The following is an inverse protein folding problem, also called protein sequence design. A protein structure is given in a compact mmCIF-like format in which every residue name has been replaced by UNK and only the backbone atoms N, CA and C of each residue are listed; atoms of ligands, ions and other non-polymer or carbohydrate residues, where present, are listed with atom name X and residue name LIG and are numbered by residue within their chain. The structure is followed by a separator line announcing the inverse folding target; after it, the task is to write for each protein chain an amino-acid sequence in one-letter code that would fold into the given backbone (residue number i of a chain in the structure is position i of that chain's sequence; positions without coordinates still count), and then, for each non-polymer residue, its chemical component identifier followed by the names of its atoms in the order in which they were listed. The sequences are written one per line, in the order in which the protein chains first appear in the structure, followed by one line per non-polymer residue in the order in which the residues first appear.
data_IF_515138371491
#
_entry.id   IF_515138371491
#
_cell.length_a   1.000
_cell.length_b   1.000
_cell.length_c   1.000
_cell.angle_alpha   90.00
_cell.angle_beta   90.00
_cell.angle_gamma   90.00
#
_symmetry.space_group_name_H-M   'P 1'
#
loop_
_entity.id
_entity.type
_entity.pdbx_description
1 polymer ?
#
# COMPACT_ATOMS: atom_id res chain seq x y z
N UNK A 1 33.03 47.25 24.29
CA UNK A 1 32.72 47.55 23.02
C UNK A 1 32.65 45.83 22.82
N UNK A 2 31.75 45.41 22.92
CA UNK A 2 31.56 43.98 22.62
C UNK A 2 31.49 43.08 21.53
N UNK A 3 31.93 42.14 21.73
CA UNK A 3 32.49 41.57 19.93
C UNK A 3 30.51 40.67 19.70
N UNK A 4 29.60 41.21 18.43
CA UNK A 4 28.74 40.90 18.34
C UNK A 4 28.78 39.70 17.84
N UNK A 5 28.75 37.99 18.55
CA UNK A 5 28.80 37.39 17.83
C UNK A 5 27.90 36.86 16.32
N UNK A 6 27.97 37.13 15.33
CA UNK A 6 27.59 36.73 14.23
C UNK A 6 27.41 35.49 13.99
N UNK A 7 26.54 34.57 14.62
CA UNK A 7 26.01 33.17 14.19
C UNK A 7 25.80 32.95 13.10
N UNK A 8 27.13 32.57 11.96
CA UNK A 8 26.96 32.13 11.02
C UNK A 8 26.06 30.86 10.92
N UNK A 9 25.00 31.37 10.36
CA UNK A 9 23.69 30.22 9.73
C UNK A 9 24.79 29.25 8.38
N UNK A 10 24.76 28.54 9.00
CA UNK A 10 25.36 27.09 7.46
C UNK A 10 24.04 27.28 6.74
N UNK A 11 24.61 27.76 5.52
CA UNK A 11 23.20 27.54 4.53
C UNK A 11 22.85 26.33 3.94
N UNK A 12 21.65 26.07 3.33
CA UNK A 12 21.61 25.21 2.58
C UNK A 12 22.59 24.64 1.74
N UNK A 13 23.20 25.51 0.95
CA UNK A 13 23.93 25.55 -0.13
C UNK A 13 25.40 24.74 0.28
N UNK A 14 25.84 25.50 1.69
CA UNK A 14 27.52 24.85 2.08
C UNK A 14 27.21 23.87 2.97
N UNK A 15 25.82 23.31 3.54
CA UNK A 15 25.59 21.92 3.69
C UNK A 15 25.84 20.70 2.79
N UNK A 16 24.97 20.95 1.43
CA UNK A 16 25.11 20.36 0.60
C UNK A 16 26.38 20.28 -0.36
N UNK A 17 27.32 21.27 -0.08
CA UNK A 17 28.77 21.49 -0.87
C UNK A 17 29.69 20.21 0.72
N UNK A 18 29.23 20.74 1.67
CA UNK A 18 29.85 19.36 1.90
C UNK A 18 29.40 18.38 2.48
N UNK A 19 28.47 18.05 2.10
CA UNK A 19 28.44 16.47 1.59
C UNK A 19 28.69 16.00 0.51
N UNK A 20 29.24 16.56 -0.56
CA UNK A 20 29.40 16.38 -1.57
C UNK A 20 31.00 16.30 -1.83
N UNK A 21 31.87 17.62 -1.37
CA UNK A 21 33.30 17.17 -0.71
C UNK A 21 33.49 16.31 0.10
N UNK A 22 32.64 14.91 0.17
CA UNK A 22 33.15 14.01 1.30
C UNK A 22 32.17 12.71 0.57
N UNK A 23 31.61 12.87 -0.37
CA UNK A 23 31.37 11.63 -0.75
C UNK A 23 32.01 11.42 -2.74
N UNK A 24 31.63 10.29 -3.43
CA UNK A 24 32.49 9.81 -4.50
C UNK A 24 31.30 10.52 -5.40
N UNK A 25 31.99 10.11 -6.56
CA UNK A 25 30.51 10.74 -8.02
C UNK A 25 29.79 10.21 -7.99
N UNK A 26 28.52 11.29 -7.99
CA UNK A 26 27.28 10.63 -8.35
C UNK A 26 26.88 10.20 -9.84
N UNK A 27 26.23 9.30 -9.84
CA UNK A 27 25.22 9.15 -11.21
C UNK A 27 24.06 9.84 -11.14
N UNK A 28 23.26 10.30 -10.16
CA UNK A 28 22.18 10.74 -10.17
C UNK A 28 21.94 11.84 -10.54
N UNK A 29 21.61 12.72 -11.39
CA UNK A 29 21.59 13.85 -11.59
C UNK A 29 20.97 15.15 -10.96
N UNK A 30 19.52 14.48 -9.96
CA UNK A 30 19.03 15.15 -9.05
C UNK A 30 18.73 16.51 -9.49
N UNK A 31 18.48 17.56 -8.82
CA UNK A 31 17.52 19.06 -8.83
C UNK A 31 19.04 20.03 -9.06
N UNK A 32 19.09 21.13 -10.06
CA UNK A 32 20.25 21.75 -10.06
C UNK A 32 20.80 22.70 -8.41
N UNK A 33 21.48 23.30 -8.49
CA UNK A 33 21.27 24.12 -6.96
C UNK A 33 20.89 25.30 -7.26
N UNK A 34 20.55 26.52 -8.46
CA UNK A 34 19.27 27.31 -8.62
C UNK A 34 17.99 26.60 -8.38
N UNK A 35 17.72 25.64 -8.50
CA UNK A 35 16.66 25.08 -8.15
C UNK A 35 16.38 24.66 -6.72
N UNK A 36 17.46 24.46 -6.09
CA UNK A 36 17.20 24.21 -4.43
C UNK A 36 17.02 25.22 -4.00
N UNK A 37 17.93 26.07 -4.45
CA UNK A 37 18.14 27.79 -3.71
C UNK A 37 16.70 28.14 -3.75
N UNK A 38 16.08 28.29 -5.05
CA UNK A 38 14.33 28.67 -5.18
C UNK A 38 13.50 27.63 -4.24
N UNK A 39 13.52 26.44 -4.14
CA UNK A 39 12.82 25.60 -3.51
C UNK A 39 13.23 26.20 -2.10
N UNK A 40 14.34 26.50 -1.20
CA UNK A 40 14.75 26.15 0.04
C UNK A 40 14.48 27.74 0.78
N UNK A 41 14.03 28.57 -0.24
CA UNK A 41 13.34 29.78 0.38
C UNK A 41 12.27 30.04 0.51
N UNK A 42 11.34 28.98 0.04
CA UNK A 42 9.85 28.90 0.10
C UNK A 42 9.55 27.30 1.41
N UNK A 43 10.40 27.13 0.76
CA UNK A 43 9.63 25.42 1.77
C UNK A 43 10.97 25.08 3.02
N UNK A 44 10.70 25.02 4.07
CA UNK A 44 11.23 25.26 5.16
C UNK A 44 11.67 23.73 5.23
N UNK A 45 10.59 22.36 4.36
CA UNK A 45 11.09 20.94 4.61
C UNK A 45 11.74 20.57 4.01
N UNK A 46 12.44 21.16 2.84
CA UNK A 46 13.62 20.91 2.03
C UNK A 46 14.74 21.44 3.05
N UNK A 47 14.58 22.95 3.33
CA UNK A 47 15.73 22.85 4.51
C UNK A 47 16.46 22.06 5.72
N UNK A 48 15.04 21.72 6.27
CA UNK A 48 15.10 20.83 6.92
C UNK A 48 15.53 19.69 6.61
N UNK A 49 15.11 18.68 5.77
CA UNK A 49 15.97 17.50 4.84
C UNK A 49 17.40 17.66 4.75
N UNK A 50 17.74 18.86 3.77
CA UNK A 50 19.40 18.85 4.17
C UNK A 50 20.08 19.07 5.13
N UNK A 51 19.62 19.50 6.24
CA UNK A 51 20.13 19.79 8.15
C UNK A 51 20.31 18.02 8.36
N UNK A 52 19.26 17.62 8.27
CA UNK A 52 19.13 16.46 8.89
C UNK A 52 19.89 15.06 7.93
N UNK A 53 20.20 15.60 6.59
CA UNK A 53 20.92 14.57 5.59
C UNK A 53 22.74 15.57 5.90
N UNK A 54 22.97 16.24 6.32
CA UNK A 54 24.52 16.41 6.84
C UNK A 54 24.77 15.97 8.07
N UNK A 55 23.68 16.18 8.84
CA UNK A 55 24.26 15.47 9.96
C UNK A 55 24.26 13.71 10.36
N UNK A 56 23.25 13.65 9.42
CA UNK A 56 23.04 11.70 9.01
C UNK A 56 24.70 11.55 8.30
N UNK A 57 25.16 12.29 7.09
CA UNK A 57 26.22 11.92 6.90
C UNK A 57 27.30 12.07 7.79
N UNK A 58 27.74 13.09 8.60
CA UNK A 58 28.52 13.42 9.51
C UNK A 58 28.43 12.10 10.56
N UNK A 59 27.39 11.37 10.81
CA UNK A 59 27.82 10.12 11.36
C UNK A 59 27.97 9.04 10.67
N UNK A 60 27.14 8.92 9.47
CA UNK A 60 27.76 7.76 8.60
C UNK A 60 29.36 7.61 8.21
N UNK A 61 29.67 8.85 8.23
CA UNK A 61 31.64 8.47 8.08
C UNK A 61 32.41 8.13 8.89
N UNK A 62 31.36 8.39 10.05
CA UNK A 62 32.31 8.17 11.55
C UNK A 62 31.63 6.56 11.47
N UNK A 63 30.78 5.94 11.52
CA UNK A 63 30.00 4.36 11.11
C UNK A 63 30.64 3.77 10.39
N UNK A 64 30.79 3.89 8.95
CA UNK A 64 31.00 3.20 7.89
C UNK A 64 32.47 3.56 7.37
N UNK A 65 33.15 4.83 7.93
CA UNK A 65 34.18 5.41 7.52
C UNK A 65 34.23 6.05 6.29
N UNK A 66 35.10 7.17 6.12
CA UNK A 66 35.31 8.00 4.76
C UNK A 66 35.50 7.27 3.55
N UNK A 67 36.39 6.62 3.45
CA UNK A 67 36.73 5.55 2.33
C UNK A 67 35.39 4.72 1.41
N UNK A 68 33.75 4.53 2.10
CA UNK A 68 32.97 3.98 1.79
C UNK A 68 32.43 5.11 1.52
N UNK A 69 31.99 5.85 1.80
CA UNK A 69 31.42 7.33 1.28
C UNK A 69 31.88 7.67 0.45
N UNK A 70 33.26 7.30 0.41
CA UNK A 70 34.25 8.02 -0.95
C UNK A 70 34.03 7.15 -2.36
N UNK A 71 33.13 6.05 -2.20
CA UNK A 71 32.69 4.94 -3.26
C UNK A 71 31.75 5.96 -4.52
N UNK A 72 31.98 5.69 -5.73
CA UNK A 72 31.43 5.95 -6.72
C UNK A 72 29.78 5.79 -6.25
N UNK A 73 28.46 6.45 -6.83
CA UNK A 73 27.10 5.60 -6.32
C UNK A 73 27.24 4.17 -6.58
N UNK A 74 27.35 3.72 -7.87
CA UNK A 74 26.85 2.48 -8.35
C UNK A 74 27.61 1.56 -7.48
N UNK A 75 29.13 1.77 -7.01
CA UNK A 75 29.80 1.09 -6.25
C UNK A 75 29.45 1.08 -5.06
N UNK A 76 28.57 1.87 -4.39
CA UNK A 76 27.86 2.08 -2.69
C UNK A 76 26.63 1.37 -2.98
N UNK A 77 26.11 1.55 -4.17
CA UNK A 77 24.96 0.91 -4.34
C UNK A 77 25.21 -0.89 -3.85
N UNK A 78 26.25 -1.31 -4.70
CA UNK A 78 26.27 -2.86 -4.68
C UNK A 78 26.87 -2.72 -3.58
N UNK A 79 27.71 -2.46 -2.64
CA UNK A 79 27.89 -2.61 -1.98
C UNK A 79 26.86 -2.76 -0.73
N UNK A 80 26.14 -2.19 -0.52
CA UNK A 80 24.95 -1.72 0.38
C UNK A 80 23.99 -2.76 0.61
N UNK A 81 23.77 -3.89 -0.83
CA UNK A 81 23.16 -4.53 -1.08
C UNK A 81 23.50 -6.31 -1.19
N UNK A 82 24.94 -6.44 -0.73
CA UNK A 82 25.62 -7.35 -1.01
C UNK A 82 25.09 -8.58 -0.41
N UNK A 83 24.90 -8.56 0.98
CA UNK A 83 24.25 -9.59 1.12
C UNK A 83 22.53 -9.32 1.28
N UNK A 84 22.11 -9.06 0.65
CA UNK A 84 20.40 -9.20 0.27
C UNK A 84 20.34 -9.31 -1.01
N UNK A 85 19.18 -10.50 -1.06
CA UNK A 85 18.36 -10.99 -2.40
C UNK A 85 17.33 -9.81 -2.80
N UNK A 86 17.49 -9.02 -3.65
CA UNK A 86 16.14 -8.15 -4.16
C UNK A 86 16.21 -8.87 -4.97
N UNK A 87 14.08 -9.13 -5.03
CA UNK A 87 13.25 -9.52 -6.20
C UNK A 87 13.05 -9.12 -7.17
N UNK A 88 13.15 -7.81 -7.16
CA UNK A 88 13.17 -7.31 -8.43
C UNK A 88 14.58 -6.87 -9.20
N UNK A 89 14.37 -6.72 -10.71
CA UNK A 89 15.14 -7.04 -11.54
C UNK A 89 16.54 -5.60 -11.09
N UNK A 90 17.39 -6.07 -11.39
CA UNK A 90 18.51 -5.08 -10.95
C UNK A 90 18.25 -3.42 -11.61
N UNK A 91 18.16 -3.49 -12.77
CA UNK A 91 17.36 -2.27 -13.61
C UNK A 91 16.37 -1.55 -13.07
N UNK A 92 15.72 -2.10 -11.77
CA UNK A 92 14.86 -1.51 -10.90
C UNK A 92 14.73 -0.76 -9.72
N UNK A 93 16.10 -1.10 -9.59
CA UNK A 93 16.39 -0.83 -7.83
C UNK A 93 17.19 0.79 -8.10
N UNK A 94 16.55 1.94 -7.27
CA UNK A 94 17.18 3.23 -7.41
C UNK A 94 18.04 2.87 -7.29
N UNK A 95 19.20 3.80 -8.44
CA UNK A 95 20.18 3.96 -8.67
C UNK A 95 21.13 5.07 -7.51
N UNK A 96 20.44 5.59 -6.65
CA UNK A 96 21.19 6.45 -5.42
C UNK A 96 20.48 5.55 -3.88
N UNK A 97 21.05 6.18 -2.80
CA UNK A 97 21.37 6.01 -1.31
C UNK A 97 20.81 7.13 -0.64
N UNK A 98 19.83 7.37 -0.28
CA UNK A 98 19.02 8.54 0.59
C UNK A 98 19.21 7.78 2.16
N UNK A 99 19.80 9.45 2.46
CA UNK A 99 20.63 9.83 3.92
C UNK A 99 19.31 10.59 4.72
N UNK A 100 18.85 11.17 4.02
CA UNK A 100 17.77 11.76 4.94
C UNK A 100 16.45 12.34 4.26
N UNK A 101 15.32 12.43 4.33
CA UNK A 101 14.03 12.75 3.62
C UNK A 101 12.87 13.36 4.75
N UNK A 102 12.41 14.34 3.95
CA UNK A 102 10.84 14.96 4.03
C UNK A 102 10.06 15.56 3.40
N UNK A 103 8.66 15.38 4.17
CA UNK A 103 7.76 15.47 2.39
C UNK A 103 7.85 15.10 1.03
N UNK A 104 8.32 15.77 0.35
CA UNK A 104 8.22 15.16 -1.04
C UNK A 104 10.04 15.25 -1.19
N UNK A 105 10.80 15.68 -0.26
CA UNK A 105 12.32 15.84 -0.66
C UNK A 105 13.51 14.38 -0.09
N UNK A 106 14.36 14.18 -1.07
CA UNK A 106 14.83 13.08 -0.61
C UNK A 106 16.69 13.77 -0.94
N UNK A 107 17.47 13.48 0.27
CA UNK A 107 18.90 14.41 -0.27
C UNK A 107 19.30 12.69 -0.10
N UNK A 108 20.35 12.64 -1.10
CA UNK A 108 21.48 11.34 -1.12
C UNK A 108 22.33 11.39 -0.54
N UNK A 109 23.21 10.15 -0.19
CA UNK A 109 24.59 9.83 0.36
C UNK A 109 25.76 10.88 -0.42
N UNK A 110 25.52 11.31 -1.88
CA UNK A 110 26.38 11.77 -2.98
C UNK A 110 25.58 13.59 -3.00
N UNK A 111 25.16 13.93 -2.02
CA UNK A 111 24.68 15.81 -2.03
C UNK A 111 23.62 15.75 -2.82
N UNK A 112 23.02 15.18 -3.65
CA UNK A 112 21.82 15.42 -4.32
C UNK A 112 20.73 15.42 -3.80
N UNK A 113 19.87 16.07 -4.67
CA UNK A 113 18.26 16.59 -4.00
C UNK A 113 17.39 16.34 -4.77
N UNK A 114 16.58 15.53 -4.72
CA UNK A 114 15.47 14.71 -5.51
C UNK A 114 14.00 15.46 -4.84
N UNK A 115 13.09 14.96 -5.80
CA UNK A 115 11.67 15.45 -5.57
C UNK A 115 10.97 13.79 -5.88
N UNK A 116 10.51 13.70 -4.89
CA UNK A 116 9.71 12.15 -4.71
C UNK A 116 7.89 12.20 -4.72
N UNK A 117 7.95 12.08 -6.46
CA UNK A 117 6.40 12.05 -6.76
C UNK A 117 5.56 11.17 -6.61
N UNK A 118 6.25 9.82 -6.14
CA UNK A 118 5.79 8.71 -6.20
C UNK A 118 5.20 8.03 -4.83
N UNK A 119 6.18 8.64 -3.52
CA UNK A 119 6.24 8.19 -2.54
C UNK A 119 6.92 6.64 -2.70
N UNK A 120 7.55 6.23 -3.60
CA UNK A 120 8.14 4.48 -3.50
C UNK A 120 6.61 3.52 -3.50
N UNK A 121 5.59 4.21 -4.18
CA UNK A 121 4.17 3.63 -4.31
C UNK A 121 3.58 3.38 -2.91
N UNK A 122 3.95 3.83 -1.81
CA UNK A 122 3.14 3.48 -0.56
C UNK A 122 3.04 4.85 0.58
N UNK A 123 3.99 5.75 0.37
CA UNK A 123 3.77 6.60 1.37
C UNK A 123 2.44 7.66 1.04
N UNK A 124 1.99 7.60 1.70
CA UNK A 124 0.49 8.66 1.64
C UNK A 124 0.59 10.11 2.10
N UNK A 125 1.50 10.47 2.78
CA UNK A 125 2.43 11.87 3.37
C UNK A 125 3.31 12.28 3.59
N UNK A 126 4.22 11.94 2.34
CA UNK A 126 5.09 12.14 2.12
C UNK A 126 6.09 11.48 3.03
N UNK A 127 7.64 12.09 2.58
CA UNK A 127 8.68 11.50 3.70
C UNK A 127 8.89 11.90 5.46
N UNK A 128 8.34 11.10 6.64
CA UNK A 128 8.46 11.66 8.20
C UNK A 128 7.49 12.94 8.62
N UNK A 129 6.34 12.43 8.16
CA UNK A 129 5.67 13.99 8.62
C UNK A 129 5.18 13.80 10.34
N UNK A 130 5.29 14.29 11.13
CA UNK A 130 6.09 14.57 12.11
C UNK A 130 4.81 14.16 13.15
N UNK A 131 3.78 14.61 12.82
CA UNK A 131 2.55 13.50 14.05
C UNK A 131 2.78 12.48 13.93
N UNK A 132 2.75 11.64 12.42
CA UNK A 132 2.98 10.57 12.66
C UNK A 132 4.12 9.60 12.99
N UNK A 133 5.05 10.63 13.05
CA UNK A 133 6.20 10.33 13.61
C UNK A 133 6.34 10.45 15.10
N UNK A 134 5.61 11.39 15.55
CA UNK A 134 5.02 11.37 17.08
C UNK A 134 4.82 9.98 17.97
N UNK A 135 3.99 9.73 16.87
CA UNK A 135 2.78 8.45 17.17
C UNK A 135 3.83 7.41 17.47
N UNK A 136 4.65 7.00 16.58
CA UNK A 136 5.27 6.03 16.40
C UNK A 136 6.14 6.27 17.48
N UNK A 137 6.79 7.33 18.03
CA UNK A 137 7.74 7.18 19.00
C UNK A 137 7.03 7.35 20.39
N UNK A 138 6.06 8.03 20.30
CA UNK A 138 5.59 7.05 21.97
C UNK A 138 5.90 5.94 22.54
N UNK A 139 5.57 5.51 24.31
CA UNK A 139 5.96 4.12 24.30
C UNK A 139 4.57 3.80 24.62
N UNK A 140 4.35 3.03 23.59
CA UNK A 140 3.16 1.80 23.85
C UNK A 140 3.39 0.87 24.58
N UNK A 141 2.40 0.64 24.95
CA UNK A 141 2.31 -1.29 25.84
C UNK A 141 2.39 -1.66 24.52
N UNK A 142 3.33 -2.87 24.35
CA UNK A 142 3.50 -4.03 23.04
C UNK A 142 2.39 -5.10 23.60
N UNK A 143 2.17 -5.23 22.93
CA UNK A 143 0.87 -5.87 22.54
C UNK A 143 0.93 -6.72 21.45
N UNK A 144 0.01 -8.19 21.42
CA UNK A 144 -0.37 -8.80 20.24
C UNK A 144 -1.99 -9.16 19.79
N UNK A 145 -1.77 -10.01 19.57
CA UNK A 145 -3.28 -10.47 19.03
C UNK A 145 -4.45 -11.25 20.23
N UNK A 146 -3.67 -11.80 21.00
CA UNK A 146 -4.26 -12.03 21.91
C UNK A 146 -4.69 -11.28 23.62
N UNK A 147 -3.73 -9.91 23.55
CA UNK A 147 -3.70 -8.75 24.52
C UNK A 147 -4.89 -7.73 23.36
N UNK A 148 -5.99 -7.57 24.65
CA UNK A 148 -6.77 -6.78 24.38
C UNK A 148 -6.07 -5.00 24.18
N UNK A 149 -6.37 -4.62 23.26
CA UNK A 149 -5.86 -3.18 23.74
C UNK A 149 -6.78 -1.66 23.25
N UNK A 150 -6.30 -0.64 24.13
CA UNK A 150 -7.41 0.55 23.55
C UNK A 150 -6.71 1.20 21.79
N UNK A 151 -5.24 0.58 21.67
CA UNK A 151 -5.08 1.16 20.37
C UNK A 151 -5.97 0.29 18.58
N UNK A 152 -6.26 -0.77 19.33
CA UNK A 152 -7.12 -1.40 18.72
C UNK A 152 -8.60 -0.95 18.34
N UNK A 153 -9.35 -0.57 20.00
CA UNK A 153 -10.41 0.10 19.89
C UNK A 153 -10.08 1.73 18.73
N UNK A 154 -9.15 2.10 19.19
CA UNK A 154 -8.48 3.68 18.85
C UNK A 154 -8.59 3.43 16.73
N UNK A 155 -8.22 2.73 16.19
CA UNK A 155 -7.94 2.08 15.07
C UNK A 155 -9.54 1.24 14.44
N UNK A 156 -10.65 0.97 15.22
CA UNK A 156 -11.66 0.56 14.62
C UNK A 156 -12.31 1.95 14.91
N UNK A 157 -12.23 2.81 15.45
CA UNK A 157 -12.99 4.42 15.55
C UNK A 157 -12.72 4.89 14.38
N UNK A 158 -11.59 5.04 14.02
CA UNK A 158 -10.89 6.09 12.82
C UNK A 158 -11.30 4.96 11.99
N UNK A 159 -10.88 4.07 11.87
CA UNK A 159 -11.99 2.86 10.50
C UNK A 159 -13.41 3.62 10.11
N UNK A 160 -14.09 3.49 11.21
CA UNK A 160 -15.53 3.89 10.99
C UNK A 160 -15.88 5.04 10.90
N UNK A 161 -15.46 5.71 11.17
CA UNK A 161 -15.39 7.15 10.72
C UNK A 161 -15.01 7.68 9.05
N UNK A 162 -13.83 6.80 9.05
CA UNK A 162 -13.26 7.47 7.65
C UNK A 162 -14.36 6.68 6.63
N UNK A 163 -14.66 5.27 7.18
CA UNK A 163 -15.22 4.56 5.69
C UNK A 163 -16.62 4.55 6.18
N UNK A 164 -17.56 5.33 4.81
CA UNK A 164 -18.63 5.41 4.43
C UNK A 164 -18.86 6.55 5.49
N UNK A 165 -17.86 7.97 5.06
CA UNK A 165 -18.31 9.01 5.40
C UNK A 165 -19.50 9.57 4.85
N UNK A 166 -19.02 9.32 3.22
CA UNK A 166 -20.47 9.78 2.47
C UNK A 166 -21.43 9.35 2.77
N UNK A 167 -21.72 8.38 2.96
CA UNK A 167 -23.11 6.98 3.42
C UNK A 167 -23.70 7.19 4.35
N UNK A 168 -23.35 8.19 5.34
CA UNK A 168 -23.85 8.24 6.67
C UNK A 168 -23.29 6.51 7.78
N UNK A 169 -21.68 5.82 7.36
CA UNK A 169 -21.87 4.77 8.48
C UNK A 169 -20.69 3.96 7.74
N UNK A 170 -20.10 2.89 8.49
CA UNK A 170 -19.49 2.34 8.01
C UNK A 170 -20.28 0.90 8.22
N UNK A 171 -19.89 0.15 6.34
CA UNK A 171 -20.41 -0.86 5.90
C UNK A 171 -20.47 -2.05 6.54
N UNK A 172 -19.09 -2.31 7.59
CA UNK A 172 -18.21 -3.01 7.53
C UNK A 172 -18.86 -3.96 9.16
N UNK A 173 -18.99 -4.74 9.35
CA UNK A 173 -19.44 -5.25 10.89
C UNK A 173 -18.16 -5.74 11.73
N UNK A 174 -16.88 -6.29 10.97
CA UNK A 174 -15.55 -6.32 12.07
C UNK A 174 -14.43 -5.74 10.88
N UNK A 175 -13.31 -5.68 11.31
CA UNK A 175 -11.87 -5.60 11.11
C UNK A 175 -11.01 -6.82 11.49
N UNK A 176 -10.15 -7.09 10.77
CA UNK A 176 -8.73 -8.08 11.17
C UNK A 176 -7.45 -7.21 10.68
N UNK A 177 -6.66 -6.82 11.37
CA UNK A 177 -5.54 -6.39 11.15
C UNK A 177 -4.27 -7.74 11.13
N UNK A 178 -3.55 -7.39 10.04
CA UNK A 178 -2.09 -8.34 9.69
C UNK A 178 -1.05 -6.94 9.47
N UNK A 179 0.23 -7.69 9.34
CA UNK A 179 1.46 -7.32 8.28
C UNK A 179 1.37 -6.75 6.91
N UNK A 180 0.85 -6.99 6.07
CA UNK A 180 1.18 -6.87 4.83
C UNK A 180 -0.15 -7.14 4.08
N UNK A 181 -0.55 -6.53 2.63
CA UNK A 181 -1.63 -6.66 2.16
C UNK A 181 -1.74 -7.93 1.54
N UNK A 182 -0.76 -8.86 0.90
CA UNK A 182 -0.75 -10.02 1.21
C UNK A 182 -1.54 -11.23 1.79
N UNK A 183 -0.72 -10.60 3.65
CA UNK A 183 -1.99 -11.50 4.35
C UNK A 183 -3.26 -10.95 4.31
N UNK A 184 -3.86 -10.01 3.87
CA UNK A 184 -5.45 -9.71 4.19
C UNK A 184 -5.94 -10.19 3.12
N UNK A 185 -5.31 -10.28 1.87
CA UNK A 185 -5.77 -11.00 0.67
C UNK A 185 -5.78 -12.39 0.97
N UNK A 186 -4.92 -12.89 1.49
CA UNK A 186 -4.92 -14.53 2.12
C UNK A 186 -6.55 -14.75 2.51
N UNK A 187 -6.10 -13.50 4.08
CA UNK A 187 -7.39 -13.64 5.04
C UNK A 187 -8.98 -13.95 4.35
N UNK A 188 -9.05 -12.96 2.96
CA UNK A 188 -9.99 -12.69 2.10
C UNK A 188 -10.48 -14.25 1.66
N UNK A 189 -9.35 -14.73 0.76
CA UNK A 189 -9.31 -16.31 0.12
C UNK A 189 -9.67 -17.29 1.23
N UNK A 190 -9.10 -17.27 2.40
CA UNK A 190 -9.61 -18.21 3.49
C UNK A 190 -11.16 -17.94 3.58
N UNK A 191 -11.11 -16.77 4.28
CA UNK A 191 -12.98 -17.07 4.29
C UNK A 191 -13.96 -17.35 3.13
N UNK A 192 -13.29 -16.70 2.00
CA UNK A 192 -14.01 -17.62 0.14
C UNK A 192 -13.58 -19.10 0.19
N UNK A 193 -12.81 -19.51 0.72
CA UNK A 193 -12.41 -20.89 0.90
C UNK A 193 -13.41 -21.70 1.77
N UNK A 194 -13.81 -21.00 3.08
CA UNK A 194 -14.80 -21.57 4.02
C UNK A 194 -16.48 -21.94 3.07
N UNK A 195 -16.74 -21.03 2.86
CA UNK A 195 -18.31 -20.32 2.38
C UNK A 195 -17.50 -21.77 1.12
N UNK A 196 -16.98 -21.78 0.43
CA UNK A 196 -16.68 -22.85 -1.10
C UNK A 196 -17.32 -24.44 -0.56
N UNK A 197 -16.41 -24.26 0.99
CA UNK A 197 -16.34 -25.86 1.49
C UNK A 197 -17.97 -26.06 1.72
N UNK A 198 -18.37 -25.10 2.26
CA UNK A 198 -19.76 -25.72 3.45
C UNK A 198 -20.98 -25.29 1.61
N UNK A 199 -20.44 -24.96 0.78
CA UNK A 199 -21.56 -24.74 -0.76
C UNK A 199 -21.30 -25.84 -1.43
N UNK A 200 -19.88 -26.68 -1.28
CA UNK A 200 -19.46 -27.41 -2.52
C UNK A 200 -19.59 -28.53 -1.71
N UNK A 201 -19.48 -28.84 -0.49
CA UNK A 201 -19.47 -30.04 0.73
C UNK A 201 -20.81 -30.72 0.39
N UNK A 202 -21.13 -31.38 0.66
CA UNK A 202 -21.84 -32.82 1.08
C UNK A 202 -23.58 -31.95 1.88
N UNK A 203 -24.30 -31.96 1.07
CA UNK A 203 -25.53 -31.38 1.12
C UNK A 203 -25.50 -29.63 0.84
N UNK A 204 -24.47 -29.42 0.29
CA UNK A 204 -24.66 -27.71 -0.36
C UNK A 204 -25.01 -27.52 -1.54
N UNK A 205 -25.13 -26.38 -1.83
CA UNK A 205 -25.90 -25.80 -2.74
C UNK A 205 -25.38 -25.95 -3.89
N UNK A 206 -23.79 -26.02 -4.03
CA UNK A 206 -23.06 -26.06 -5.45
C UNK A 206 -22.32 -27.52 -5.09
N UNK A 207 -22.77 -28.38 -4.64
CA UNK A 207 -22.37 -30.22 -3.87
C UNK A 207 -21.55 -30.43 -5.07
N UNK A 208 -20.50 -30.57 -5.24
CA UNK A 208 -19.18 -31.57 -5.92
C UNK A 208 -18.89 -31.01 -7.18
N UNK A 209 -19.36 -29.80 -7.41
CA UNK A 209 -18.71 -28.62 -8.13
C UNK A 209 -16.96 -27.93 -7.84
N UNK A 210 -16.36 -28.00 -9.38
CA UNK A 210 -15.58 -27.63 -9.14
C UNK A 210 -14.83 -26.32 -9.12
N UNK A 211 -14.28 -25.88 -7.93
CA UNK A 211 -13.72 -24.82 -7.14
C UNK A 211 -12.98 -23.68 -8.01
N UNK A 212 -13.58 -22.41 -8.54
CA UNK A 212 -12.77 -21.44 -9.45
C UNK A 212 -12.55 -19.99 -8.51
N UNK A 213 -11.35 -19.29 -9.43
CA UNK A 213 -11.22 -17.59 -8.35
C UNK A 213 -11.63 -16.97 -9.74
N UNK A 214 -12.01 -15.86 -9.84
CA UNK A 214 -11.86 -15.10 -10.83
C UNK A 214 -11.33 -13.79 -9.84
N UNK A 215 -10.68 -13.00 -11.17
CA UNK A 215 -9.79 -11.90 -11.02
C UNK A 215 -9.79 -10.69 -12.46
N UNK A 216 -9.50 -9.66 -12.05
CA UNK A 216 -8.98 -8.69 -13.26
C UNK A 216 -7.56 -9.05 -14.63
N UNK A 217 -8.14 -9.00 -15.68
CA UNK A 217 -6.57 -9.08 -16.35
C UNK A 217 -5.71 -7.94 -15.56
N UNK A 218 -4.63 -8.49 -15.91
CA UNK A 218 -3.31 -7.32 -15.22
C UNK A 218 -3.27 -7.09 -13.76
N UNK A 219 -4.47 -7.26 -12.92
CA UNK A 219 -4.17 -7.34 -11.20
C UNK A 219 -3.33 -7.61 -10.79
N UNK A 220 -3.05 -7.06 -9.62
CA UNK A 220 -2.10 -7.24 -8.28
C UNK A 220 -2.39 -7.46 -7.13
N UNK A 221 -2.81 -8.71 -6.62
CA UNK A 221 -3.52 -8.62 -5.12
C UNK A 221 -2.21 -9.33 -3.90
N UNK A 222 -0.79 -9.22 -4.37
CA UNK A 222 0.10 -9.77 -3.54
C UNK A 222 0.68 -11.00 -3.79
N UNK A 223 2.01 -11.06 -3.52
CA UNK A 223 3.10 -12.85 -3.85
C UNK A 223 3.07 -13.23 -3.20
N UNK A 224 2.15 -13.53 -1.75
CA UNK A 224 2.01 -14.89 -1.22
C UNK A 224 1.04 -15.92 -1.79
N UNK A 225 1.23 -17.32 -1.69
CA UNK A 225 0.75 -18.42 -2.29
C UNK A 225 -0.46 -18.48 -3.04
N UNK A 226 -1.41 -18.24 -2.15
CA UNK A 226 -3.32 -17.75 -2.71
C UNK A 226 -2.81 -16.82 -3.44
N UNK A 227 -3.08 -15.38 -2.61
CA UNK A 227 -2.63 -14.38 -3.46
C UNK A 227 -1.76 -13.99 -4.80
N UNK A 228 -0.97 -14.79 -4.58
CA UNK A 228 0.33 -14.61 -6.15
C UNK A 228 -1.16 -15.35 -7.24
N UNK A 229 -1.65 -16.76 -7.05
CA UNK A 229 -2.42 -17.26 -7.80
C UNK A 229 -3.41 -16.24 -9.06
N UNK A 230 -4.18 -15.20 -8.11
CA UNK A 230 -4.64 -14.12 -8.70
C UNK A 230 -4.13 -13.06 -9.06
N UNK A 231 -2.69 -13.16 -8.96
CA UNK A 231 -2.42 -11.48 -9.55
C UNK A 231 -1.81 -11.57 -11.30
N UNK A 232 -2.49 -11.92 -11.61
CA UNK A 232 -2.79 -11.64 -13.42
C UNK A 232 -1.02 -11.45 -14.17
N UNK A 233 -0.58 -10.10 -13.19
CA UNK A 233 0.01 -9.32 -13.75
C UNK A 233 1.73 -10.03 -13.69
N UNK A 234 1.70 -10.85 -12.53
CA UNK A 234 2.77 -11.97 -12.26
C UNK A 234 2.89 -12.99 -12.52
N UNK A 235 1.60 -13.49 -13.85
CA UNK A 235 1.37 -15.06 -14.10
C UNK A 235 2.63 -15.66 -14.73
N UNK A 236 3.31 -14.54 -15.96
CA UNK A 236 4.40 -15.38 -16.60
C UNK A 236 5.63 -15.89 -16.33
N UNK A 237 6.23 -14.95 -14.89
CA UNK A 237 7.21 -15.41 -14.60
C UNK A 237 7.05 -16.51 -13.51
N UNK A 238 5.82 -16.94 -12.83
CA UNK A 238 5.30 -17.86 -11.78
C UNK A 238 5.29 -18.73 -12.72
N UNK A 239 4.46 -18.82 -13.82
CA UNK A 239 4.41 -20.14 -14.62
C UNK A 239 5.64 -20.66 -15.27
N UNK A 240 6.12 -19.90 -15.55
CA UNK A 240 8.10 -19.99 -15.94
C UNK A 240 8.69 -20.96 -14.61
N UNK A 241 8.57 -20.38 -13.25
CA UNK A 241 9.38 -20.78 -12.68
C UNK A 241 9.06 -21.67 -11.27
N UNK A 242 7.87 -21.52 -11.11
CA UNK A 242 7.20 -22.28 -10.04
C UNK A 242 6.09 -23.61 -10.39
N UNK A 243 6.80 -24.84 -9.90
CA UNK A 243 6.07 -25.77 -10.15
C UNK A 243 4.54 -25.74 -9.71
N UNK A 244 4.29 -25.17 -8.98
CA UNK A 244 2.53 -24.75 -8.08
C UNK A 244 1.95 -24.13 -8.83
N UNK A 245 2.62 -23.62 -9.77
CA UNK A 245 1.38 -22.90 -10.72
C UNK A 245 1.69 -22.96 -12.26
N UNK A 246 2.00 -24.49 -12.42
CA UNK A 246 1.71 -25.09 -13.93
C UNK A 246 0.59 -25.44 -14.41
N UNK A 247 -0.48 -25.62 -13.16
CA UNK A 247 -2.10 -25.68 -13.66
C UNK A 247 -2.75 -25.14 -13.22
N UNK A 248 -3.30 -24.07 -13.86
CA UNK A 248 -4.11 -22.54 -13.60
C UNK A 248 -5.52 -22.59 -14.16
N UNK A 249 -5.82 -23.60 -14.42
CA UNK A 249 -7.27 -23.88 -15.07
C UNK A 249 -8.20 -23.30 -14.12
N UNK A 250 -8.13 -23.27 -12.85
CA UNK A 250 -9.10 -22.85 -11.44
C UNK A 250 -8.98 -21.48 -11.66
N UNK A 251 -8.40 -20.92 -12.08
CA UNK A 251 -8.07 -19.23 -12.15
C UNK A 251 -9.01 -18.69 -13.40
N UNK A 252 -9.50 -17.96 -13.46
CA UNK A 252 -10.28 -16.90 -14.46
C UNK A 252 -10.23 -15.71 -14.72
N UNK A 253 -10.01 -15.20 -15.43
CA UNK A 253 -9.50 -13.23 -15.64
C UNK A 253 -10.80 -12.45 -16.83
N UNK A 254 -11.12 -11.68 -16.56
CA UNK A 254 -12.04 -11.11 -16.72
C UNK A 254 -11.22 -9.17 -17.20
N UNK A 255 -10.87 -8.93 -18.36
CA UNK A 255 -10.72 -7.89 -18.64
C UNK A 255 -11.63 -6.56 -17.49
N UNK A 256 -10.92 -5.07 -17.46
CA UNK A 256 -11.72 -3.87 -16.67
C UNK A 256 -12.69 -3.85 -17.34
N UNK A 257 -14.07 -3.45 -16.76
CA UNK A 257 -14.94 -2.50 -17.32
C UNK A 257 -15.73 -3.66 -18.45
N UNK A 258 -15.45 -4.59 -18.88
CA UNK A 258 -16.44 -6.14 -19.66
C UNK A 258 -16.85 -6.57 -18.70
N UNK A 259 -18.12 -5.66 -18.48
CA UNK A 259 -19.64 -6.01 -18.59
C UNK A 259 -20.06 -7.53 -18.70
N UNK A 260 -19.87 -7.62 -20.49
CA UNK A 260 -20.25 -8.62 -21.21
C UNK A 260 -19.55 -10.02 -20.90
N UNK A 261 -18.42 -9.55 -20.74
CA UNK A 261 -17.17 -10.63 -20.44
C UNK A 261 -17.64 -11.25 -19.20
N UNK A 262 -17.66 -10.43 -18.08
CA UNK A 262 -18.38 -10.95 -16.83
C UNK A 262 -19.34 -11.66 -16.79
N UNK A 263 -20.78 -11.13 -17.37
CA UNK A 263 -21.61 -11.99 -17.15
C UNK A 263 -21.60 -13.21 -18.16
N UNK A 264 -20.71 -13.24 -18.88
CA UNK A 264 -20.54 -14.53 -19.90
C UNK A 264 -19.68 -15.32 -18.98
N UNK A 265 -18.86 -15.37 -17.62
CA UNK A 265 -17.77 -15.97 -16.96
C UNK A 265 -18.95 -16.82 -15.84
N UNK A 266 -19.88 -16.15 -14.95
CA UNK A 266 -20.98 -16.40 -14.75
C UNK A 266 -22.34 -17.41 -15.16
N UNK A 267 -22.35 -16.91 -16.38
CA UNK A 267 -22.81 -18.24 -16.76
C UNK A 267 -22.44 -19.73 -17.48
N UNK A 268 -21.01 -19.04 -17.68
CA UNK A 268 -20.60 -20.63 -17.67
C UNK A 268 -20.36 -21.49 -16.36
N UNK A 269 -20.23 -20.80 -15.64
CA UNK A 269 -20.00 -20.73 -14.12
C UNK A 269 -20.98 -22.28 -14.08
N UNK A 270 -22.56 -21.58 -14.54
CA UNK A 270 -23.90 -22.47 -14.19
C UNK A 270 -23.79 -23.72 -15.37
N UNK A 271 -23.83 -23.32 -16.65
CA UNK A 271 -23.72 -23.86 -17.82
C UNK A 271 -22.44 -25.64 -17.76
N UNK A 272 -21.24 -25.07 -17.33
CA UNK A 272 -20.54 -25.72 -17.24
C UNK A 272 -20.20 -26.85 -15.52
N UNK A 273 -20.91 -26.01 -15.04
CA UNK A 273 -20.75 -26.62 -13.40
C UNK A 273 -19.76 -26.67 -12.48
N UNK A 274 -19.26 -25.32 -12.31
CA UNK A 274 -18.17 -24.44 -11.62
C UNK A 274 -18.85 -23.69 -10.32
N UNK A 275 -18.25 -23.77 -9.43
CA UNK A 275 -18.21 -22.63 -8.67
C UNK A 275 -16.99 -21.69 -8.49
N UNK A 276 -17.96 -20.44 -8.59
CA UNK A 276 -16.83 -19.10 -7.94
C UNK A 276 -16.83 -18.89 -7.02
N UNK A 277 -15.68 -19.43 -6.01
CA UNK A 277 -15.35 -18.50 -4.77
C UNK A 277 -15.31 -17.76 -4.58
N UNK A 278 -14.50 -16.79 -5.03
CA UNK A 278 -14.84 -15.21 -5.11
C UNK A 278 -13.97 -14.74 -6.56
N UNK A 279 -14.77 -13.87 -6.51
CA UNK A 279 -14.20 -12.31 -7.20
C UNK A 279 -13.27 -11.36 -6.65
N UNK A 280 -12.17 -10.67 -7.31
CA UNK A 280 -10.77 -9.87 -6.80
C UNK A 280 -10.58 -9.21 -7.90
N UNK A 281 -10.81 -7.97 -7.07
CA UNK A 281 -10.96 -6.66 -7.97
C UNK A 281 -10.07 -5.11 -7.27
N UNK A 282 -9.35 -4.26 -7.94
CA UNK A 282 -8.97 -3.37 -7.62
C UNK A 282 -9.81 -2.37 -8.14
N UNK A 283 -10.52 -1.44 -7.41
CA UNK A 283 -10.68 -0.17 -8.01
C UNK A 283 -9.91 0.96 -8.94
N UNK A 284 -9.15 0.99 -8.24
CA UNK A 284 -7.56 1.36 -9.37
C UNK A 284 -6.77 0.87 -9.42
N UNK A 285 -6.20 -0.10 -10.42
CA UNK A 285 -5.06 -1.15 -10.65
C UNK A 285 -3.98 -0.35 -10.35
N UNK A 286 -2.88 -0.81 -9.47
CA UNK A 286 -1.96 -0.07 -9.30
C UNK A 286 -0.76 -0.65 -10.52
N UNK A 287 -0.17 -1.93 -10.21
CA UNK A 287 1.04 -2.73 -10.72
C UNK A 287 1.08 -3.23 -12.65
N UNK A 288 -0.06 -3.70 -12.80
CA UNK A 288 -0.10 -4.30 -14.07
C UNK A 288 -1.05 -3.15 -15.43
N UNK A 289 -1.66 -2.42 -14.44
CA UNK A 289 -2.75 -1.47 -15.80
C UNK A 289 -2.76 -0.38 -14.23
N UNK A 290 -1.60 0.64 -13.94
CA UNK A 290 -1.46 1.84 -13.11
C UNK A 290 -2.68 2.96 -14.15
N UNK A 291 -3.51 3.41 -13.02
CA UNK A 291 -4.35 4.14 -13.38
C UNK A 291 -5.78 3.80 -13.44
N UNK A 292 -5.29 2.67 -14.09
CA UNK A 292 -7.02 2.07 -14.75
C UNK A 292 -8.11 1.91 -13.82
N UNK A 293 -9.13 2.13 -13.80
CA UNK A 293 -10.29 2.82 -12.59
C UNK A 293 -11.23 1.98 -13.20
N UNK A 294 -11.58 0.87 -12.33
CA UNK A 294 -13.44 0.27 -12.28
C UNK A 294 -14.34 1.29 -12.34
N UNK A 295 -15.59 0.97 -13.32
CA UNK A 295 -16.82 1.88 -13.35
C UNK A 295 -17.36 1.61 -12.11
N UNK A 296 -18.58 2.04 -12.10
CA UNK A 296 -19.98 2.26 -11.58
C UNK A 296 -20.39 0.87 -11.82
N UNK A 297 -20.81 0.38 -13.17
CA UNK A 297 -21.50 -0.23 -13.83
C UNK A 297 -21.07 -1.60 -13.86
N UNK A 298 -19.63 -1.67 -13.74
CA UNK A 298 -19.05 -3.22 -14.00
C UNK A 298 -18.97 -3.46 -12.26
N UNK A 299 -18.79 -2.40 -11.34
CA UNK A 299 -19.04 -3.05 -9.76
C UNK A 299 -20.19 -3.60 -9.18
N UNK A 300 -21.50 -2.91 -10.14
CA UNK A 300 -22.96 -3.01 -9.66
C UNK A 300 -23.18 -4.43 -10.10
N UNK A 301 -22.45 -4.64 -11.25
CA UNK A 301 -23.12 -5.65 -11.99
C UNK A 301 -21.94 -7.23 -11.47
N UNK A 302 -20.40 -6.96 -11.16
CA UNK A 302 -19.83 -7.77 -10.26
C UNK A 302 -20.37 -8.02 -8.90
N UNK A 303 -21.09 -6.80 -8.24
CA UNK A 303 -21.40 -6.88 -6.90
C UNK A 303 -23.01 -8.27 -7.28
N UNK A 304 -23.75 -7.94 -8.27
CA UNK A 304 -24.90 -8.44 -8.60
C UNK A 304 -24.71 -10.16 -8.45
N UNK A 305 -23.61 -10.38 -9.55
CA UNK A 305 -23.24 -11.89 -9.78
C UNK A 305 -22.96 -12.38 -8.87
N UNK A 306 -21.67 -11.84 -8.12
CA UNK A 306 -21.41 -12.53 -7.16
C UNK A 306 -22.46 -13.11 -6.46
N UNK A 307 -23.21 -12.05 -5.36
CA UNK A 307 -24.21 -11.91 -4.54
C UNK A 307 -25.49 -13.54 -5.27
N UNK A 308 -25.77 -13.28 -6.48
CA UNK A 308 -26.65 -14.37 -7.02
C UNK A 308 -25.97 -16.07 -7.16
N UNK A 309 -24.59 -16.28 -7.15
CA UNK A 309 -24.10 -16.64 -7.06
C UNK A 309 -23.31 -17.50 -5.94
N UNK A 310 -23.82 -17.15 -5.02
CA UNK A 310 -23.31 -17.14 -3.41
C UNK A 310 -21.61 -16.23 -3.25
N UNK A 311 -21.07 -16.53 -4.36
CA UNK A 311 -19.29 -16.14 -4.34
C UNK A 311 -19.56 -14.91 -3.05
N UNK A 312 -17.99 -14.41 -3.08
CA UNK A 312 -17.34 -13.59 -2.46
C UNK A 312 -16.95 -12.16 -3.41
N UNK A 313 -17.17 -11.09 -3.17
CA UNK A 313 -16.68 -9.68 -3.60
C UNK A 313 -15.62 -9.63 -2.24
N UNK A 314 -13.95 -9.39 -3.29
CA UNK A 314 -13.24 -8.86 -2.03
C UNK A 314 -13.26 -7.86 -3.26
N UNK A 315 -12.72 -6.29 -2.64
CA UNK A 315 -12.28 -5.36 -3.35
C UNK A 315 -10.69 -5.08 -2.39
N UNK A 316 -9.93 -5.04 -3.55
CA UNK A 316 -8.08 -4.59 -3.01
C UNK A 316 -7.88 -3.67 -2.85
N UNK A 317 -8.43 -2.66 -2.15
CA UNK A 317 -7.69 -0.99 -2.34
C UNK A 317 -5.98 -0.39 -1.35
N UNK A 318 -5.56 -1.59 -1.37
CA UNK A 318 -4.32 -1.92 -0.89
C UNK A 318 -2.98 -0.66 -1.50
N UNK A 319 -3.23 -0.46 -3.06
CA UNK A 319 -2.28 0.67 -3.50
C UNK A 319 -3.55 2.16 -3.44
N UNK A 320 -4.48 1.56 -3.82
CA UNK A 320 -5.46 2.82 -4.31
C UNK A 320 -5.92 3.75 -2.85
N UNK A 321 -6.13 3.37 -1.52
CA UNK A 321 -6.53 3.84 -0.50
C UNK A 321 -5.63 4.78 -0.46
N UNK A 322 -6.60 6.11 -0.33
CA UNK A 322 -6.49 7.22 0.31
C UNK A 322 -5.59 7.90 -0.93
N UNK A 323 -4.94 7.30 -2.06
CA UNK A 323 -4.01 7.96 -2.66
C UNK A 323 -4.37 8.37 -4.17
N UNK A 324 -5.64 7.68 -4.52
CA UNK A 324 -6.08 8.11 -6.01
C UNK A 324 -7.47 8.96 -5.62
N UNK A 325 -8.16 8.80 -4.95
CA UNK A 325 -9.44 9.60 -4.83
C UNK A 325 -9.56 10.25 -3.41
N UNK A 326 -8.56 10.38 -2.61
CA UNK A 326 -8.73 11.03 -1.17
C UNK A 326 -9.72 10.06 -0.29
N UNK A 327 -10.15 9.00 -0.93
CA UNK A 327 -10.51 8.12 0.19
C UNK A 327 -10.30 6.57 0.44
N UNK A 328 -10.25 6.49 1.46
CA UNK A 328 -9.96 4.85 1.88
C UNK A 328 -10.78 3.67 1.28
N UNK A 329 -11.72 4.10 1.22
CA UNK A 329 -12.68 2.60 0.80
C UNK A 329 -13.19 3.24 -0.56
N UNK A 330 -13.71 2.54 -1.36
CA UNK A 330 -14.34 2.12 -2.52
C UNK A 330 -15.89 3.04 -2.40
N UNK A 331 -16.39 2.37 -0.86
CA UNK A 331 -17.90 2.89 -1.02
C UNK A 331 -17.53 4.26 -0.81
N UNK A 332 -16.69 5.28 -0.69
CA UNK A 332 -16.59 6.47 -0.43
C UNK A 332 -16.23 7.33 -1.90
N UNK A 333 -15.62 6.41 -2.99
CA UNK A 333 -15.92 7.25 -4.18
C UNK A 333 -16.87 7.75 -4.90
N UNK A 334 -16.41 8.56 -5.49
CA UNK A 334 -17.16 9.80 -6.39
C UNK A 334 -18.57 8.78 -7.40
N UNK A 335 -19.37 8.52 -7.24
CA UNK A 335 -20.21 8.13 -7.62
C UNK A 335 -20.50 6.73 -7.30
N UNK A 336 -20.47 6.29 -6.01
CA UNK A 336 -20.47 4.54 -5.50
C UNK A 336 -20.78 4.99 -4.10
N UNK A 337 -21.17 6.44 -3.60
CA UNK A 337 -21.95 6.46 -2.09
C UNK A 337 -23.26 5.29 -2.11
N UNK A 338 -24.13 5.22 -3.49
CA UNK A 338 -25.04 4.91 -3.25
C UNK A 338 -25.02 2.91 -3.44
N UNK A 339 -23.73 2.44 -3.57
CA UNK A 339 -23.43 1.16 -4.08
C UNK A 339 -23.08 -0.09 -3.17
N UNK A 340 -24.01 -1.18 -3.18
CA UNK A 340 -23.87 -1.65 -2.58
C UNK A 340 -22.24 -2.16 -1.77
N UNK A 341 -22.36 -2.71 -0.66
CA UNK A 341 -20.60 -2.92 -0.30
C UNK A 341 -20.36 -4.36 -0.36
N UNK A 342 -19.00 -4.27 -0.76
CA UNK A 342 -18.16 -5.69 -1.17
C UNK A 342 -18.37 -6.60 0.39
N UNK A 343 -18.46 -7.81 0.63
CA UNK A 343 -18.01 -8.64 1.46
C UNK A 343 -16.97 -7.88 1.62
N UNK A 344 -15.92 -7.88 1.25
CA UNK A 344 -14.45 -8.13 1.88
C UNK A 344 -13.84 -6.79 1.20
N UNK A 345 -13.31 -6.10 1.90
CA UNK A 345 -12.46 -5.20 1.09
C UNK A 345 -10.58 -4.76 2.00
N UNK A 346 -9.81 -4.31 1.48
CA UNK A 346 -8.12 -4.83 2.14
C UNK A 346 -7.68 -3.08 1.80
N UNK A 347 -7.00 -2.70 2.96
CA UNK A 347 -6.25 -1.60 3.20
C UNK A 347 -4.41 -1.97 3.37
N UNK A 348 -3.66 -1.81 3.40
CA UNK A 348 -2.06 -1.31 3.54
C UNK A 348 -1.83 0.16 3.09
N UNK A 349 -0.40 0.01 2.65
CA UNK A 349 0.51 1.44 2.12
C UNK A 349 -0.13 2.33 2.81
N UNK A 350 -0.43 3.30 2.14
CA UNK A 350 -0.99 4.60 2.49
C UNK A 350 -1.72 4.81 4.09
N UNK A 351 -2.52 3.40 4.15
CA UNK A 351 -3.05 3.59 5.59
C UNK A 351 -2.46 4.03 7.08
N UNK A 352 -1.21 3.61 6.76
CA UNK A 352 0.00 3.95 7.54
C UNK A 352 1.29 5.29 7.30
N UNK A 353 0.94 5.43 6.16
CA UNK A 353 1.81 6.34 5.33
C UNK A 353 3.29 5.94 5.45
N UNK A 354 3.21 4.40 4.60
CA UNK A 354 4.34 3.72 4.55
C UNK A 354 5.19 3.48 5.72
N UNK A 355 5.35 4.26 6.75
CA UNK A 355 6.04 4.18 7.93
C UNK A 355 6.22 2.90 8.73
N UNK A 356 5.17 1.79 8.85
CA UNK A 356 5.00 0.69 9.56
C UNK A 356 4.12 -0.49 9.34
N UNK A 357 4.94 -1.62 9.00
CA UNK A 357 4.39 -3.01 8.34
C UNK A 357 2.56 -3.13 9.10
N UNK A 358 1.95 -2.57 8.36
CA UNK A 358 0.48 -2.92 8.54
C UNK A 358 -1.02 -3.07 7.35
N UNK A 359 -1.84 -4.38 7.56
CA UNK A 359 -2.99 -4.20 6.46
C UNK A 359 -4.20 -4.40 7.17
N UNK A 360 -5.03 -3.98 6.87
CA UNK A 360 -6.26 -4.09 7.34
C UNK A 360 -7.62 -4.93 6.46
N UNK A 361 -8.26 -5.72 6.93
CA UNK A 361 -9.62 -6.17 5.82
C UNK A 361 -10.75 -5.91 6.76
N UNK A 362 -11.72 -5.46 6.16
CA UNK A 362 -13.01 -5.09 6.64
C UNK A 362 -14.09 -6.18 5.97
N UNK A 363 -14.75 -6.86 6.78
CA UNK A 363 -15.24 -8.01 6.36
C UNK A 363 -17.26 -7.32 6.67
N UNK A 364 -17.71 -7.56 6.12
CA UNK A 364 -19.66 -7.38 6.07
C UNK A 364 -20.17 -8.19 6.99
N UNK A 365 -20.89 -8.16 7.04
CA UNK A 365 -21.75 -8.64 8.07
C UNK A 365 -21.63 -10.69 7.90
N UNK A 366 -22.22 -10.86 6.95
CA UNK A 366 -22.19 -11.94 5.48
C UNK A 366 -20.44 -12.40 5.89
N UNK A 367 -19.38 -12.07 5.21
CA UNK A 367 -18.06 -12.25 5.37
C UNK A 367 -17.51 -12.66 6.92
N UNK A 368 -17.77 -11.93 7.81
CA UNK A 368 -17.43 -12.11 9.24
C UNK A 368 -18.15 -12.96 9.61
N UNK A 369 -19.86 -13.10 9.44
CA UNK A 369 -20.27 -14.83 9.88
C UNK A 369 -19.32 -16.43 9.66
N UNK A 370 -18.69 -15.89 7.95
CA UNK A 370 -17.99 -16.93 7.44
C UNK A 370 -16.18 -17.16 8.06
N UNK A 371 -16.39 -16.51 8.96
CA UNK A 371 -14.66 -16.58 9.14
C UNK A 371 -15.07 -17.78 10.77
N UNK A 372 -13.47 -18.28 10.72
CA UNK A 372 -13.73 -19.52 11.45
C UNK A 372 -12.43 -19.49 12.13
N UNK A 373 -12.72 -18.86 13.52
CA UNK A 373 -11.35 -19.39 14.35
C UNK A 373 -10.30 -20.24 14.56
N UNK A 374 -9.25 -19.73 14.16
CA UNK A 374 -8.02 -20.91 14.54
C UNK A 374 -7.49 -21.17 12.80
N UNK A 375 -8.44 -20.88 11.44
CA UNK A 375 -8.03 -21.02 10.35
C UNK A 375 -6.86 -20.00 9.57
N UNK A 376 -6.45 -19.13 10.34
CA UNK A 376 -5.53 -18.12 10.24
C UNK A 376 -5.03 -17.41 11.39
N UNK A 377 -3.58 -17.34 11.64
CA UNK A 377 -2.93 -16.12 12.48
C UNK A 377 -2.22 -15.53 12.35
N UNK A 378 -1.52 -14.86 13.09
CA UNK A 378 -0.23 -14.47 12.93
C UNK A 378 -0.10 -13.67 13.94
N UNK A 379 0.42 -13.66 15.19
CA UNK A 379 0.93 -13.37 16.57
C UNK A 379 0.92 -11.72 16.54
N UNK A 380 1.46 -11.15 15.93
CA UNK A 380 1.79 -9.37 16.05
C UNK A 380 1.54 -8.85 15.19
N UNK A 381 0.33 -9.62 14.60
CA UNK A 381 -0.72 -7.92 13.61
C UNK A 381 -1.34 -6.94 14.58
N UNK A 382 -1.45 -6.78 15.83
CA UNK A 382 -2.16 -6.02 16.78
C UNK A 382 -1.01 -5.04 17.36
N UNK A 383 0.41 -4.91 16.71
CA UNK A 383 0.98 -4.01 17.38
C UNK A 383 0.85 -2.41 17.33
N UNK A 384 0.92 -1.91 18.88
CA UNK A 384 0.18 -0.81 18.98
C UNK A 384 0.63 0.49 18.08
N UNK A 385 2.52 0.10 18.13
CA UNK A 385 2.73 1.29 17.22
C UNK A 385 2.94 1.46 15.68
N UNK A 386 2.21 0.26 15.21
CA UNK A 386 1.03 0.19 13.74
C UNK A 386 -0.14 0.71 13.98
N UNK A 387 -1.03 0.35 14.46
CA UNK A 387 -2.66 0.75 14.96
C UNK A 387 -2.31 1.98 15.35
N UNK A 388 -1.23 2.98 15.89
CA UNK A 388 -1.59 4.29 16.84
C UNK A 388 -0.78 5.04 15.39
N UNK A 389 -0.28 4.79 15.01
CA UNK A 389 0.46 4.74 13.28
C UNK A 389 -0.35 5.17 12.19
N UNK A 390 -1.44 4.26 12.06
CA UNK A 390 -2.88 4.43 11.14
C UNK A 390 -3.60 5.10 11.70
N UNK A 391 -3.95 5.16 12.83
CA UNK A 391 -4.77 6.53 13.78
C UNK A 391 -4.67 7.83 13.16
N UNK A 392 -2.68 7.97 13.46
CA UNK A 392 -2.70 9.47 13.31
C UNK A 392 -2.88 9.70 11.88
N UNK A 393 -3.00 9.08 11.03
CA UNK A 393 -2.76 9.10 9.12
C UNK A 393 -4.14 9.24 9.33
N UNK A 394 -5.13 8.44 9.45
CA UNK A 394 -6.77 8.87 9.63
C UNK A 394 -7.16 10.62 9.80
N UNK A 395 -6.14 10.24 11.40
CA UNK A 395 -6.42 11.59 11.90
C UNK A 395 -6.31 12.76 11.02
N UNK A 396 -5.43 13.02 9.92
CA UNK A 396 -5.42 13.94 8.92
C UNK A 396 -5.80 13.69 7.78
N UNK A 397 -6.77 12.76 7.62
CA UNK A 397 -7.50 12.89 6.46
C UNK A 397 -9.06 14.00 6.09
N UNK A 398 -8.54 15.41 6.19
CA UNK A 398 -9.37 15.92 6.29
C UNK A 398 -10.12 16.29 4.61
N UNK A 399 -11.47 17.13 4.77
CA UNK A 399 -12.06 17.20 3.43
C UNK A 399 -11.56 18.21 2.73
N UNK A 400 -10.68 18.96 3.18
CA UNK A 400 -9.84 20.00 2.16
C UNK A 400 -8.63 19.11 1.54
N UNK A 401 -7.82 18.07 2.75
CA UNK A 401 -6.66 16.71 1.78
C UNK A 401 -7.78 16.12 0.57
N UNK A 402 -8.59 15.68 1.05
CA UNK A 402 -9.15 14.71 -0.24
C UNK A 402 -9.68 15.75 -1.12
N UNK A 403 -9.82 16.93 -1.58
CA UNK A 403 -10.19 18.07 -2.26
C UNK A 403 -9.05 18.23 -2.84
N UNK A 404 -7.62 18.37 -2.27
CA UNK A 404 -6.73 18.65 -3.38
C UNK A 404 -6.13 17.68 -4.02
N UNK A 405 -6.34 16.39 -3.07
CA UNK A 405 -5.86 15.28 -3.99
C UNK A 405 -6.72 14.96 -5.37
N UNK A 406 -7.97 15.09 -5.30
CA UNK A 406 -8.67 15.40 -6.65
C UNK A 406 -8.41 16.75 -7.65
N UNK A 407 -7.85 17.31 -7.05
CA UNK A 407 -7.73 18.68 -8.04
C UNK A 407 -6.18 18.21 -8.62
N UNK A 408 -5.06 18.48 -7.38
CA UNK A 408 -4.07 17.46 -8.20
C UNK A 408 -3.99 16.71 -9.27
N UNK A 409 -5.35 15.72 -9.04
CA UNK A 409 -5.25 14.66 -9.93
C UNK A 409 -6.12 14.84 -11.34
N UNK A 410 -7.03 15.89 -11.53
CA UNK A 410 -7.00 16.39 -12.23
C UNK A 410 -5.71 17.32 -13.61
N UNK A 411 -5.19 18.42 -12.50
CA UNK A 411 -3.77 18.95 -13.28
C UNK A 411 -2.83 17.87 -13.94
N UNK A 412 -3.03 16.70 -13.27
CA UNK A 412 -1.71 15.80 -13.85
C UNK A 412 -2.15 14.84 -14.84
N UNK A 413 -3.57 14.35 -15.07
CA UNK A 413 -3.98 13.39 -16.03
C UNK A 413 -4.62 14.88 -17.33
#
# INVERSE_FOLDING_TARGET
MHPTIRLFVTSSADLLADIRSHSGTPRTVGLSDSVIADFAARDATLSRAIAEAHEAHISLRAEVGAATLMLNESELVEKLQEDYINFYKPETVNPYIPIAARGPWIITAHGRVLHDNGGYGMLGGGHGPDPIMQAMGKNWVMANVMTPSFSQKRLADALRKEIGHTRGGCPFSRFVCLNSGSESVTIGMRIADVNANQLTGPGGRHEGKPIKLLSLKQSFHGRTQRPASISDSCKDPYNANLASFRDREHILTVEQNDVDGLRSIFARADDEGFFIEMMAMEPVQGEGSPGSCISREFYDEARRLTKAHDSLLLVDSIQAGLRGQGCLSVVDYPGFQDAEEPDLETWSKALNAGQFPLSVIGLSERAAGLYVVGVYGNTMTTNPRALETAVAVLGRVTPAMRQNIRDAGVEFV
#
